data_IF_970629723503
#
_entry.id   IF_970629723503
#
_cell.length_a   1.000
_cell.length_b   1.000
_cell.length_c   1.000
_cell.angle_alpha   90.00
_cell.angle_beta   90.00
_cell.angle_gamma   90.00
#
_symmetry.space_group_name_H-M   'P 1'
#
loop_
_entity.id
_entity.type
_entity.pdbx_description
1 polymer ?
#
# COMPACT_ATOMS: atom_id res chain seq x y z
N UNK A 1 -18.80 -10.99 14.64
CA UNK A 1 -18.00 -11.63 13.94
C UNK A 1 -16.53 -10.65 13.79
N UNK A 2 -15.60 -10.61 14.10
CA UNK A 2 -14.47 -9.81 13.85
C UNK A 2 -14.01 -9.36 12.74
N UNK A 3 -13.72 -8.00 12.38
CA UNK A 3 -13.41 -7.41 11.47
C UNK A 3 -12.42 -6.97 11.58
N UNK A 4 -11.13 -7.83 10.37
CA UNK A 4 -9.76 -7.33 10.56
C UNK A 4 -9.32 -6.08 10.25
N UNK A 5 -8.38 -4.98 10.57
CA UNK A 5 -7.90 -4.27 10.28
C UNK A 5 -7.02 -4.20 8.96
N UNK A 6 -6.79 -3.12 8.05
CA UNK A 6 -6.85 -2.60 6.93
C UNK A 6 -5.34 -2.20 6.97
N UNK A 7 -4.98 -2.64 5.93
CA UNK A 7 -3.55 -1.97 5.37
C UNK A 7 -3.52 -1.85 4.14
N UNK A 8 -3.93 -0.54 3.88
CA UNK A 8 -3.11 -0.08 2.44
C UNK A 8 -1.80 0.54 2.43
N UNK A 9 -0.99 0.13 1.65
CA UNK A 9 -0.07 0.20 1.33
C UNK A 9 0.38 0.56 -0.52
N UNK A 10 1.00 2.01 -0.17
CA UNK A 10 0.79 2.99 -1.40
C UNK A 10 2.39 2.38 -2.21
N UNK A 11 2.57 1.48 -2.62
CA UNK A 11 3.39 0.75 -3.48
C UNK A 11 4.66 1.82 -4.39
N UNK A 12 4.08 2.70 -5.19
CA UNK A 12 4.91 3.91 -5.44
C UNK A 12 6.17 4.77 -4.53
N UNK A 13 4.72 4.95 -3.36
CA UNK A 13 5.47 6.01 -2.21
C UNK A 13 6.65 5.12 -1.56
N UNK A 14 6.38 3.75 -1.11
CA UNK A 14 7.14 3.05 -0.33
C UNK A 14 8.76 2.87 -1.36
N UNK A 15 8.25 1.82 -2.64
CA UNK A 15 9.21 1.57 -3.31
C UNK A 15 10.58 3.47 -3.87
N UNK A 16 9.89 4.17 -3.32
CA UNK A 16 10.52 5.44 -4.15
C UNK A 16 11.26 5.98 -2.80
N UNK A 17 11.30 5.25 -1.61
CA UNK A 17 11.48 6.20 -0.65
C UNK A 17 12.43 5.67 0.04
N UNK A 18 13.20 4.87 -0.59
CA UNK A 18 14.93 4.36 -0.31
C UNK A 18 15.77 4.32 -1.76
N UNK A 19 16.62 4.77 -2.33
CA UNK A 19 17.59 5.23 -3.20
C UNK A 19 18.24 3.82 -3.87
N UNK A 20 17.37 2.41 -3.82
CA UNK A 20 18.21 1.37 -3.72
C UNK A 20 18.72 1.36 -5.44
N UNK A 21 17.98 1.81 -6.15
CA UNK A 21 18.11 1.47 -7.63
C UNK A 21 16.64 0.77 -8.39
N UNK A 22 15.78 1.13 -7.57
CA UNK A 22 14.15 0.90 -7.96
C UNK A 22 13.62 1.21 -8.91
N UNK A 23 13.95 2.38 -9.46
CA UNK A 23 13.92 3.06 -10.50
C UNK A 23 14.28 2.00 -12.18
N UNK A 24 15.20 1.12 -11.98
CA UNK A 24 15.56 0.30 -12.88
C UNK A 24 14.57 -0.47 -13.30
N UNK A 25 13.94 -1.21 -12.41
CA UNK A 25 12.96 -2.54 -12.10
C UNK A 25 12.31 -2.26 -11.24
N UNK A 26 11.47 -1.13 -11.74
CA UNK A 26 10.30 -0.89 -10.80
C UNK A 26 9.40 -2.30 -10.34
N UNK A 27 9.14 -2.90 -11.64
CA UNK A 27 8.31 -4.01 -11.22
C UNK A 27 9.14 -4.73 -10.10
N UNK A 28 10.35 -5.35 -9.85
CA UNK A 28 10.72 -6.44 -9.21
C UNK A 28 10.96 -5.47 -8.26
N UNK A 29 11.40 -4.55 -8.17
CA UNK A 29 11.16 -3.62 -6.19
C UNK A 29 9.58 -3.92 -6.18
N UNK A 30 8.99 -3.46 -6.69
CA UNK A 30 7.15 -4.28 -6.17
C UNK A 30 7.16 -5.34 -5.59
N UNK A 31 7.09 -6.26 -6.37
CA UNK A 31 7.78 -7.72 -6.01
C UNK A 31 8.44 -8.02 -4.51
N UNK A 32 9.02 -7.49 -4.23
CA UNK A 32 10.19 -7.50 -3.48
C UNK A 32 9.38 -7.02 -2.30
N UNK A 33 8.75 -5.93 -2.14
CA UNK A 33 7.88 -4.82 -1.43
C UNK A 33 7.11 -6.43 -0.79
N UNK A 34 6.30 -6.41 -2.23
CA UNK A 34 4.74 -7.46 -1.38
C UNK A 34 5.37 -9.09 -1.28
N UNK A 35 6.60 -9.46 -1.80
CA UNK A 35 6.84 -10.44 -0.63
C UNK A 35 7.73 -10.23 1.13
N UNK A 36 8.42 -9.11 0.96
CA UNK A 36 8.73 -8.60 2.45
C UNK A 36 6.73 -8.67 3.15
N UNK A 37 5.93 -7.92 2.68
CA UNK A 37 4.48 -7.97 3.07
C UNK A 37 3.92 -8.81 3.58
N UNK A 38 4.21 -9.81 2.68
CA UNK A 38 3.81 -11.53 3.21
C UNK A 38 4.31 -12.00 4.17
N UNK A 39 5.91 -11.64 4.48
CA UNK A 39 6.37 -11.92 5.60
C UNK A 39 6.17 -11.46 7.15
N UNK A 40 5.18 -10.76 6.77
CA UNK A 40 4.92 -9.77 8.25
C UNK A 40 3.58 -10.63 9.16
N UNK A 41 4.09 -10.43 10.42
CA UNK A 41 3.52 -11.38 10.95
C UNK A 41 2.04 -10.08 11.53
N UNK A 42 0.71 -10.32 11.75
CA UNK A 42 0.16 -9.79 12.10
C UNK A 42 -1.60 -10.38 11.56
N UNK A 43 -2.30 -10.04 12.00
CA UNK A 43 -3.94 -9.75 11.26
C UNK A 43 -4.75 -8.91 10.41
N UNK A 44 -3.82 -8.33 9.97
CA UNK A 44 -4.50 -7.23 9.30
C UNK A 44 -4.37 -8.13 7.69
N UNK A 45 -5.92 -7.09 7.12
CA UNK A 45 -5.76 -7.51 5.75
C UNK A 45 -5.06 -6.37 4.76
N UNK A 46 -3.73 -7.36 4.16
CA UNK A 46 -2.95 -6.18 3.23
C UNK A 46 -3.25 -5.75 1.90
N UNK A 47 -3.10 -4.92 1.22
CA UNK A 47 -3.78 -4.41 0.22
C UNK A 47 -2.51 -3.27 -0.04
N UNK A 48 -1.83 -4.41 -1.17
CA UNK A 48 -0.86 -3.20 -2.29
C UNK A 48 -1.23 -2.72 -3.24
N UNK A 49 -0.68 -1.22 -3.29
CA UNK A 49 -1.79 -0.57 -4.39
C UNK A 49 -0.51 -0.04 -5.59
N UNK A 50 -0.21 -1.28 -6.50
CA UNK A 50 0.41 -0.61 -7.72
C UNK A 50 -0.44 0.06 -8.74
N UNK A 51 0.92 0.78 -9.56
CA UNK A 51 0.92 2.03 -10.47
C UNK A 51 1.70 1.36 -11.80
N UNK A 52 1.17 2.28 -13.05
CA UNK A 52 2.40 2.55 -13.77
C UNK A 52 3.16 0.92 -13.88
N UNK A 53 4.40 1.00 -14.40
CA UNK A 53 5.22 -0.04 -14.61
C UNK A 53 4.97 -1.40 -14.09
N UNK A 54 4.77 -1.02 -12.49
CA UNK A 54 4.16 -1.97 -11.41
C UNK A 54 3.10 -2.84 -11.60
N UNK A 55 1.87 -2.25 -12.66
CA UNK A 55 0.64 -2.59 -12.92
C UNK A 55 0.56 -4.36 -13.00
N UNK A 56 -0.06 -5.07 -12.27
CA UNK A 56 -0.30 -6.71 -13.12
C UNK A 56 0.44 -7.20 -12.51
N UNK A 57 1.10 -6.90 -11.29
CA UNK A 57 2.23 -7.38 -10.09
C UNK A 57 0.98 -8.31 -9.75
N UNK A 58 1.35 -9.97 -9.36
CA UNK A 58 0.21 -11.04 -8.85
C UNK A 58 -0.01 -10.74 -7.41
N UNK A 59 -1.25 -10.94 -6.91
CA UNK A 59 -1.26 -11.01 -5.39
C UNK A 59 -0.44 -12.57 -4.99
N UNK A 60 -0.22 -12.47 -3.77
CA UNK A 60 -0.08 -13.86 -2.76
C UNK A 60 -0.47 -13.84 -1.98
N UNK A 61 -0.34 -15.10 -1.38
CA UNK A 61 -1.13 -15.31 0.01
C UNK A 61 -0.46 -14.52 0.86
N UNK A 62 -1.25 -13.56 1.70
CA UNK A 62 -1.34 -12.63 2.50
C UNK A 62 -1.10 -10.97 1.90
N UNK A 63 -1.20 -11.03 0.89
CA UNK A 63 -0.95 -9.94 0.26
C UNK A 63 -1.74 -9.65 -1.11
N UNK A 64 -3.08 -8.64 -0.94
CA UNK A 64 -3.88 -8.61 -2.07
C UNK A 64 -3.04 -7.57 -3.15
N UNK A 65 -2.92 -7.46 -4.43
CA UNK A 65 -2.40 -6.65 -5.05
C UNK A 65 -3.32 -5.65 -5.89
N UNK A 66 -3.67 -4.89 -5.75
CA UNK A 66 -4.87 -4.27 -6.57
C UNK A 66 -4.04 -3.23 -7.61
N UNK A 67 -4.29 -3.17 -8.99
CA UNK A 67 -3.80 -1.92 -9.88
C UNK A 67 -4.37 -1.27 -10.66
N UNK A 68 -3.91 0.18 -10.23
CA UNK A 68 -4.79 1.02 -10.44
C UNK A 68 -4.82 1.39 -11.89
N UNK A 69 -6.42 1.95 -12.21
CA UNK A 69 -6.19 2.26 -13.44
C UNK A 69 -5.64 3.13 -14.31
N UNK A 70 -5.32 4.47 -13.35
CA UNK A 70 -4.96 5.77 -13.36
C UNK A 70 -4.18 5.88 -12.08
N UNK A 71 -4.11 6.88 -11.30
CA UNK A 71 -3.18 6.81 -10.52
C UNK A 71 -4.07 6.07 -8.91
N UNK A 72 -2.46 5.53 -8.89
CA UNK A 72 -2.91 5.06 -7.26
C UNK A 72 -3.46 5.40 -6.54
N UNK A 73 -3.08 7.31 -5.71
CA UNK A 73 -3.53 7.56 -5.39
C UNK A 73 -5.34 7.54 -4.98
N UNK A 74 -5.64 8.07 -6.35
CA UNK A 74 -7.26 7.56 -6.31
C UNK A 74 -8.09 6.45 -5.68
N UNK A 75 -7.48 5.24 -5.97
CA UNK A 75 -7.65 3.85 -5.68
C UNK A 75 -6.96 3.85 -4.30
N UNK A 76 -6.40 4.12 -3.70
CA UNK A 76 -6.37 4.07 -2.36
C UNK A 76 -7.54 5.15 -1.31
N UNK A 77 -7.30 6.28 -2.58
CA UNK A 77 -8.19 7.19 -1.58
C UNK A 77 -9.72 5.50 -1.47
N UNK A 78 -10.46 5.68 -3.14
CA UNK A 78 -11.69 4.47 -3.17
C UNK A 78 -11.88 3.43 -2.11
N UNK A 79 -10.79 2.84 -1.95
CA UNK A 79 -10.28 1.65 -1.23
C UNK A 79 -10.66 2.26 0.56
N UNK A 80 -9.76 3.35 1.07
CA UNK A 80 -10.24 3.69 2.44
C UNK A 80 -11.54 4.54 2.52
N UNK A 81 -12.23 4.49 1.20
CA UNK A 81 -13.85 4.85 1.44
C UNK A 81 -14.60 3.79 1.67
N UNK A 82 -14.02 2.92 1.17
CA UNK A 82 -14.73 1.71 1.13
C UNK A 82 -14.53 0.83 2.23
N UNK A 83 -13.76 1.10 3.05
CA UNK A 83 -13.28 0.12 4.62
C UNK A 83 -13.38 1.29 5.58
N UNK A 84 -14.11 2.70 5.82
CA UNK A 84 -14.29 3.12 6.61
C UNK A 84 -15.23 2.90 7.75
N UNK A 85 -15.56 1.80 7.59
CA UNK A 85 -16.27 0.80 8.78
C UNK A 85 -15.68 0.04 9.43
N UNK A 86 -14.09 -0.02 9.16
CA UNK A 86 -13.12 -1.06 9.48
C UNK A 86 -11.95 0.00 10.24
N UNK A 87 -11.20 -0.45 11.07
CA UNK A 87 -9.42 0.57 11.30
C UNK A 87 -9.06 -0.07 9.97
N UNK A 88 -8.45 1.40 9.52
CA UNK A 88 -7.90 1.11 8.37
C UNK A 88 -6.44 2.14 8.63
N UNK A 89 -5.15 2.06 8.10
CA UNK A 89 -4.22 2.12 7.93
C UNK A 89 -3.68 2.45 6.21
N UNK A 90 -3.11 3.39 6.15
CA UNK A 90 -2.60 3.74 4.76
C UNK A 90 -0.73 3.93 4.98
N UNK A 91 -0.23 3.30 4.37
CA UNK A 91 1.08 3.61 4.50
C UNK A 91 1.61 4.31 2.87
N UNK A 92 1.97 5.94 3.40
CA UNK A 92 2.48 6.13 2.49
C UNK A 92 3.11 7.79 3.32
N UNK A 93 4.27 8.24 2.63
CA UNK A 93 4.61 9.69 2.86
C UNK A 93 3.96 11.24 2.19
N UNK A 94 3.38 10.43 1.51
CA UNK A 94 2.22 11.55 0.53
C UNK A 94 1.60 12.44 1.23
N UNK A 95 1.65 13.69 1.95
CA UNK A 95 0.98 14.09 2.39
C UNK A 95 -0.30 14.84 1.92
N UNK A 96 -0.69 15.16 0.58
CA UNK A 96 -1.98 14.92 0.08
C UNK A 96 -2.91 14.24 -0.11
N UNK A 97 -2.46 12.48 0.16
CA UNK A 97 -3.01 11.57 0.13
C UNK A 97 -3.24 11.49 1.60
N UNK A 98 -2.53 11.66 2.02
CA UNK A 98 -2.94 11.62 3.90
C UNK A 98 -4.13 11.89 4.26
N UNK A 99 -4.09 13.55 3.82
CA UNK A 99 -5.23 14.45 3.73
C UNK A 99 -6.42 13.67 3.21
N UNK A 100 -6.64 13.45 2.27
CA UNK A 100 -7.50 12.64 1.32
C UNK A 100 -8.39 11.29 2.13
N UNK A 101 -7.21 10.36 2.76
CA UNK A 101 -8.06 9.84 3.56
C UNK A 101 -8.18 9.58 4.87
N UNK A 102 -7.27 10.32 5.84
CA UNK A 102 -8.15 11.20 7.08
C UNK A 102 -9.14 11.10 7.08
N UNK A 103 -9.80 12.01 5.66
CA UNK A 103 -11.66 12.47 5.35
C UNK A 103 -12.54 11.42 5.83
N UNK A 104 -12.12 9.76 5.29
CA UNK A 104 -12.79 9.25 5.88
C UNK A 104 -12.08 7.90 6.95
N UNK A 105 -11.30 8.69 8.12
CA UNK A 105 -11.02 7.98 9.23
C UNK A 105 -9.69 7.04 9.30
N UNK A 106 -9.10 6.95 7.54
CA UNK A 106 -8.03 6.26 7.82
C UNK A 106 -6.84 6.56 8.78
N UNK A 107 -5.65 6.10 9.17
CA UNK A 107 -4.41 6.39 10.01
C UNK A 107 -3.64 6.18 9.01
N UNK A 108 -2.24 7.18 9.05
CA UNK A 108 -1.57 6.95 7.92
C UNK A 108 -0.14 7.36 8.87
N UNK A 109 0.80 6.45 8.15
CA UNK A 109 2.38 5.96 8.53
C UNK A 109 2.97 5.74 7.60
N UNK A 110 3.95 6.35 7.58
CA UNK A 110 5.26 6.27 6.79
C UNK A 110 5.92 5.03 6.21
N UNK A 111 6.40 5.16 5.34
CA UNK A 111 7.15 3.97 4.40
C UNK A 111 7.84 2.98 5.56
N UNK A 112 8.80 3.42 6.50
CA UNK A 112 9.61 2.70 7.26
C UNK A 112 9.16 1.67 7.77
N UNK A 113 7.62 1.94 7.89
CA UNK A 113 6.96 0.74 9.20
C UNK A 113 6.79 -0.47 8.43
N UNK A 114 7.08 -0.36 7.01
CA UNK A 114 6.72 -1.55 6.14
C UNK A 114 7.81 -1.95 5.42
N UNK A 115 9.04 -1.06 5.31
CA UNK A 115 10.33 -1.18 4.54
C UNK A 115 11.11 -0.30 5.37
N UNK A 116 11.90 -0.85 6.83
CA UNK A 116 12.76 -0.32 7.13
C UNK A 116 13.84 0.09 6.47
N UNK A 117 14.59 1.81 6.51
CA UNK A 117 16.12 1.79 5.60
C UNK A 117 17.07 0.65 6.25
#
# INVERSE_FOLDING_TARGET
>A
MRTLPVLIVDAANVVGSVPDGWWRDRRGATMRLRDRLAEREGSEEVILVVEGAARDVESVPGVRVESAPGSGDDLIVELAAAYADRPCTVVTADRALRERVQAYGAECVGPRTVRPA
#
